data_IF_669178336301
#
_entry.id   IF_669178336301
#
_cell.length_a   1.000
_cell.length_b   1.000
_cell.length_c   1.000
_cell.angle_alpha   90.00
_cell.angle_beta   90.00
_cell.angle_gamma   90.00
#
_symmetry.space_group_name_H-M   'P 1'
#
loop_
_entity.id
_entity.type
_entity.pdbx_description
1 polymer ?
#
# COMPACT_ATOMS: atom_id res chain seq x y z
N UNK A 1 -16.07 7.15 -60.36
CA UNK A 1 -15.80 5.81 -59.87
C UNK A 1 -15.74 5.08 -58.47
N UNK A 2 -17.20 4.52 -57.91
CA UNK A 2 -17.64 3.85 -56.77
C UNK A 2 -16.71 2.94 -56.55
N UNK A 3 -16.12 2.92 -55.19
CA UNK A 3 -15.60 1.77 -54.97
C UNK A 3 -16.36 0.41 -54.42
N UNK A 4 -15.67 -0.76 -54.87
CA UNK A 4 -16.80 -2.01 -54.79
C UNK A 4 -16.89 -2.21 -53.14
N UNK A 5 -17.82 -3.06 -52.57
CA UNK A 5 -18.68 -3.19 -51.36
C UNK A 5 -17.18 -4.35 -50.94
N UNK A 6 -16.60 -5.24 -51.41
CA UNK A 6 -15.63 -5.85 -51.23
C UNK A 6 -14.03 -4.57 -50.87
N UNK A 7 -14.07 -4.03 -51.82
CA UNK A 7 -12.88 -3.16 -51.71
C UNK A 7 -12.73 -1.77 -50.14
N UNK A 8 -14.25 -1.49 -49.99
CA UNK A 8 -14.59 -0.87 -48.81
C UNK A 8 -14.44 -1.96 -47.84
N UNK A 9 -14.81 -3.18 -47.79
CA UNK A 9 -14.33 -3.86 -46.67
C UNK A 9 -13.12 -4.37 -46.61
N UNK A 10 -12.37 -4.48 -47.59
CA UNK A 10 -10.85 -4.45 -46.97
C UNK A 10 -10.37 -3.57 -46.75
N UNK A 11 -10.50 -2.34 -47.06
CA UNK A 11 -9.65 -1.29 -46.54
C UNK A 11 -10.21 -0.88 -45.09
N UNK A 12 -11.36 -1.50 -44.57
CA UNK A 12 -11.67 -0.99 -42.96
C UNK A 12 -10.94 -2.39 -42.71
N UNK A 13 -10.78 -3.37 -43.08
CA UNK A 13 -10.08 -4.70 -42.15
C UNK A 13 -8.64 -3.90 -42.11
N UNK A 14 -8.23 -3.32 -42.99
CA UNK A 14 -6.66 -2.81 -43.17
C UNK A 14 -6.59 -1.81 -42.04
N UNK A 15 -7.50 -0.99 -41.73
CA UNK A 15 -7.33 0.44 -41.16
C UNK A 15 -7.62 -0.50 -39.35
N UNK A 16 -8.77 -1.06 -39.31
CA UNK A 16 -8.61 -2.32 -38.24
C UNK A 16 -7.01 -2.79 -37.59
N UNK A 17 -6.60 -3.51 -38.37
CA UNK A 17 -5.05 -4.12 -37.89
C UNK A 17 -3.79 -3.11 -38.27
N UNK A 18 -4.17 -2.05 -38.66
CA UNK A 18 -2.95 -0.95 -38.49
C UNK A 18 -3.32 -0.65 -37.53
N UNK A 19 -4.69 -0.23 -36.67
CA UNK A 19 -4.94 0.70 -35.64
C UNK A 19 -4.63 -0.36 -34.25
N UNK A 20 -5.35 -1.53 -34.42
CA UNK A 20 -4.82 -2.44 -33.59
C UNK A 20 -3.20 -3.08 -33.36
N UNK A 21 -2.22 -2.72 -34.37
CA UNK A 21 -0.71 -3.13 -34.45
C UNK A 21 0.05 -1.74 -33.30
N UNK A 22 -0.69 -0.40 -33.90
CA UNK A 22 -0.34 0.72 -33.59
C UNK A 22 -0.50 0.51 -32.55
N UNK A 23 -1.70 0.24 -31.57
CA UNK A 23 -1.92 0.65 -30.08
C UNK A 23 -1.32 -0.33 -29.18
N UNK A 24 -1.38 -1.39 -29.75
CA UNK A 24 -0.68 -2.77 -29.45
C UNK A 24 1.20 -2.13 -29.26
N UNK A 25 1.45 -1.77 -30.04
CA UNK A 25 3.24 -1.41 -29.91
C UNK A 25 3.34 0.17 -29.05
N UNK A 26 2.00 0.73 -28.48
CA UNK A 26 2.20 2.03 -28.23
C UNK A 26 2.05 1.62 -26.75
N UNK A 27 0.91 0.41 -26.32
CA UNK A 27 1.25 0.17 -25.23
C UNK A 27 2.38 -0.50 -24.30
N UNK A 28 2.50 -1.84 -25.28
CA UNK A 28 4.25 -2.03 -25.00
C UNK A 28 5.02 -1.37 -24.66
N UNK A 29 5.41 0.09 -25.56
CA UNK A 29 6.07 0.81 -25.24
C UNK A 29 6.32 1.68 -24.17
N UNK A 30 4.70 2.40 -23.71
CA UNK A 30 4.29 2.59 -22.58
C UNK A 30 4.45 1.84 -21.24
N UNK A 31 4.28 0.34 -21.43
CA UNK A 31 4.88 -0.52 -20.30
C UNK A 31 6.45 -0.34 -20.01
N UNK A 32 7.27 -0.76 -20.85
CA UNK A 32 8.65 -0.46 -20.85
C UNK A 32 9.28 0.59 -20.80
N UNK A 33 9.00 1.64 -20.97
CA UNK A 33 8.96 3.00 -20.48
C UNK A 33 8.90 3.03 -19.06
N UNK A 34 7.49 2.84 -18.29
CA UNK A 34 7.50 2.42 -17.00
C UNK A 34 8.72 1.36 -16.28
N UNK A 35 8.40 0.50 -16.94
CA UNK A 35 9.40 -0.61 -16.35
C UNK A 35 10.87 0.22 -15.51
N UNK A 36 11.57 0.49 -17.05
CA UNK A 36 12.94 1.47 -16.90
C UNK A 36 12.54 2.78 -15.96
N UNK A 37 11.73 3.22 -16.26
CA UNK A 37 11.58 4.35 -14.86
C UNK A 37 11.26 3.98 -13.52
N UNK A 38 11.01 2.42 -13.41
CA UNK A 38 10.56 1.89 -12.10
C UNK A 38 11.70 1.35 -11.34
N UNK A 39 12.59 0.89 -12.18
CA UNK A 39 13.96 0.08 -11.98
C UNK A 39 14.91 1.17 -11.37
N UNK A 40 14.82 2.37 -12.31
CA UNK A 40 15.45 3.95 -11.53
C UNK A 40 14.87 4.46 -10.41
N UNK A 41 13.86 4.20 -10.41
CA UNK A 41 13.13 5.08 -9.17
C UNK A 41 13.83 4.60 -7.70
N UNK A 42 14.01 5.75 -6.78
CA UNK A 42 14.30 5.82 -5.66
C UNK A 42 13.33 4.43 -4.94
N UNK A 43 14.04 4.29 -3.59
CA UNK A 43 13.06 2.44 -3.26
C UNK A 43 12.70 1.72 -3.94
N UNK A 44 13.90 1.49 -5.19
CA UNK A 44 13.60 0.42 -6.07
C UNK A 44 14.33 -0.79 -4.94
N UNK A 45 13.84 -2.29 -4.82
CA UNK A 45 14.31 -2.94 -4.31
C UNK A 45 15.90 -3.47 -4.37
N UNK A 46 16.47 -2.79 -5.44
CA UNK A 46 17.94 -3.03 -5.74
C UNK A 46 18.79 -2.07 -5.13
N UNK A 47 17.78 -0.93 -4.92
CA UNK A 47 18.66 0.40 -4.62
C UNK A 47 19.48 0.08 -3.39
N UNK A 48 18.50 -0.75 -2.12
CA UNK A 48 18.47 -0.39 -0.54
C UNK A 48 18.73 0.66 -0.06
N UNK A 49 17.85 1.91 -0.49
CA UNK A 49 17.42 3.19 0.23
C UNK A 49 15.91 3.51 -0.15
N UNK A 50 15.83 4.18 1.05
CA UNK A 50 14.00 4.61 0.99
C UNK A 50 13.18 5.52 0.07
N UNK A 51 12.65 5.46 -0.71
CA UNK A 51 12.39 6.98 -1.32
C UNK A 51 12.25 7.95 -0.68
N UNK A 52 11.38 8.03 0.58
CA UNK A 52 11.46 9.16 1.35
C UNK A 52 12.66 9.34 2.21
N UNK A 53 13.53 10.32 1.66
CA UNK A 53 14.75 10.69 2.47
C UNK A 53 16.20 9.55 2.37
N UNK A 54 16.43 8.72 1.34
CA UNK A 54 16.85 8.18 1.16
C UNK A 54 17.88 7.23 2.16
N UNK A 55 17.27 6.95 3.30
CA UNK A 55 17.41 6.10 4.07
C UNK A 55 18.28 4.90 3.71
N UNK A 56 18.84 4.04 4.09
CA UNK A 56 19.10 2.60 4.30
C UNK A 56 17.92 1.54 4.50
N UNK A 57 17.62 0.59 3.99
CA UNK A 57 16.98 -0.85 4.16
C UNK A 57 18.00 -2.00 3.84
N UNK A 58 17.33 -3.03 4.73
CA UNK A 58 17.74 -3.91 4.30
C UNK A 58 17.31 -5.03 3.53
N UNK A 59 18.31 -5.71 2.81
CA UNK A 59 17.58 -6.46 1.53
C UNK A 59 15.68 -7.06 1.55
N UNK A 60 14.76 -7.13 1.09
CA UNK A 60 13.72 -7.46 1.75
C UNK A 60 13.81 -8.94 1.43
N UNK A 61 13.00 -9.88 2.07
CA UNK A 61 12.41 -11.53 2.63
C UNK A 61 11.96 -11.46 1.10
N UNK A 62 12.31 -12.83 1.06
CA UNK A 62 11.71 -13.88 -0.04
C UNK A 62 10.35 -13.44 -0.08
N UNK A 63 9.56 -13.89 0.94
CA UNK A 63 8.30 -14.26 1.70
C UNK A 63 7.65 -12.38 1.07
N UNK A 64 8.23 -11.16 1.19
CA UNK A 64 7.68 -10.41 1.27
C UNK A 64 7.40 -9.92 -0.35
N UNK A 65 8.59 -9.88 -1.16
CA UNK A 65 9.01 -9.50 -2.40
C UNK A 65 7.82 -10.57 -3.31
N UNK A 66 7.81 -11.56 -3.22
CA UNK A 66 6.53 -12.77 -3.64
C UNK A 66 5.65 -12.05 -3.45
N UNK A 67 5.16 -11.39 -2.30
CA UNK A 67 3.59 -10.85 -2.22
C UNK A 67 3.57 -9.94 -2.96
N UNK A 68 4.90 -8.78 -3.26
CA UNK A 68 4.50 -7.71 -3.87
C UNK A 68 5.76 -7.25 -4.45
N UNK A 69 5.52 -8.18 -5.83
CA UNK A 69 6.50 -8.29 -6.53
C UNK A 69 6.37 -6.23 -7.60
N UNK A 70 7.59 -5.92 -7.66
CA UNK A 70 8.37 -4.54 -8.23
C UNK A 70 7.58 -3.39 -6.90
N UNK A 71 7.48 -3.85 -6.15
CA UNK A 71 6.87 -2.88 -5.07
C UNK A 71 8.18 -1.70 -4.89
N UNK A 72 7.85 -0.04 -4.36
CA UNK A 72 8.92 0.38 -3.78
C UNK A 72 9.03 0.93 -2.81
N UNK A 73 9.92 0.97 -1.86
CA UNK A 73 10.07 1.05 -0.27
C UNK A 73 10.45 2.38 -0.01
N UNK A 74 9.00 2.67 0.60
CA UNK A 74 8.88 4.21 0.86
C UNK A 74 9.33 4.43 1.88
N UNK A 75 9.55 3.41 3.47
CA UNK A 75 9.95 3.76 4.67
C UNK A 75 10.27 2.80 5.21
N UNK A 76 11.66 2.32 6.01
CA UNK A 76 12.18 1.21 6.56
C UNK A 76 12.39 1.93 8.39
N UNK A 77 12.26 0.77 9.21
CA UNK A 77 12.27 0.95 10.36
C UNK A 77 13.09 -0.46 10.53
N UNK A 78 14.11 -0.46 11.77
CA UNK A 78 14.46 -1.88 11.93
C UNK A 78 14.38 -2.07 13.80
N UNK A 79 14.51 -3.21 13.76
CA UNK A 79 14.84 -3.45 14.92
C UNK A 79 13.79 -3.10 16.33
N UNK A 80 12.49 -3.22 15.75
CA UNK A 80 11.45 -2.03 16.48
C UNK A 80 11.19 -3.40 18.04
N UNK A 81 11.11 -3.32 18.79
CA UNK A 81 11.03 -4.20 19.92
C UNK A 81 9.52 -4.37 20.45
N UNK A 82 8.49 -5.06 20.31
CA UNK A 82 7.07 -5.01 20.77
C UNK A 82 7.10 -5.96 21.95
N UNK A 83 6.68 -5.49 23.05
CA UNK A 83 6.60 -6.15 24.39
C UNK A 83 4.62 -6.66 24.04
N UNK A 84 4.57 -7.75 24.19
CA UNK A 84 3.00 -8.34 24.25
C UNK A 84 3.33 -9.47 25.99
N UNK A 85 2.45 -9.78 26.36
CA UNK A 85 2.11 -10.09 27.65
C UNK A 85 3.08 -11.21 27.83
N UNK A 86 3.24 -12.30 27.03
CA UNK A 86 3.88 -13.37 26.34
C UNK A 86 5.43 -13.18 26.36
N UNK A 87 6.28 -11.68 26.45
CA UNK A 87 7.35 -11.71 26.30
C UNK A 87 8.07 -10.29 25.50
N UNK A 88 9.33 -9.88 24.90
CA UNK A 88 9.52 -9.40 23.85
C UNK A 88 9.86 -9.81 22.62
N UNK A 89 9.34 -9.33 21.66
CA UNK A 89 9.18 -10.25 20.33
C UNK A 89 10.18 -8.56 19.51
N UNK A 90 11.16 -9.13 18.56
CA UNK A 90 11.64 -7.85 17.65
C UNK A 90 10.79 -7.60 16.03
N UNK A 91 10.62 -6.64 15.98
CA UNK A 91 9.77 -5.76 14.30
C UNK A 91 11.07 -5.62 13.20
N UNK A 92 10.78 -6.01 12.00
CA UNK A 92 11.12 -4.92 10.82
C UNK A 92 10.26 -4.35 10.23
N UNK A 93 9.74 -3.36 9.89
CA UNK A 93 9.23 -2.73 9.19
C UNK A 93 9.26 -1.96 8.10
N UNK A 94 8.36 -2.35 6.78
CA UNK A 94 8.70 -1.96 5.75
C UNK A 94 7.16 -1.22 5.03
N UNK A 95 7.48 0.22 4.76
CA UNK A 95 5.77 0.96 4.06
C UNK A 95 6.79 0.80 2.58
N UNK A 96 5.50 0.12 1.61
CA UNK A 96 5.97 -0.55 0.90
C UNK A 96 4.78 -0.01 -0.54
N UNK A 97 5.33 1.11 -1.45
CA UNK A 97 4.14 1.58 -2.67
C UNK A 97 3.89 -0.01 -3.44
N UNK A 98 2.96 -0.40 -3.73
CA UNK A 98 1.87 -1.56 -4.38
C UNK A 98 2.07 -1.07 -5.83
N UNK A 99 3.20 -0.90 -6.87
CA UNK A 99 2.91 -0.47 -8.43
C UNK A 99 2.10 -1.46 -8.46
N UNK A 100 1.07 -1.35 -9.14
CA UNK A 100 0.47 -2.15 -10.30
C UNK A 100 0.78 -1.30 -11.62
N UNK A 101 0.91 -2.49 -12.50
CA UNK A 101 0.96 -1.93 -14.36
C UNK A 101 -0.09 -0.48 -14.82
N UNK A 102 -0.89 -0.84 -14.33
CA UNK A 102 -2.22 0.10 -14.63
C UNK A 102 -3.34 0.72 -13.19
N UNK A 103 -3.03 0.51 -12.21
CA UNK A 103 -3.83 1.38 -11.05
C UNK A 103 -3.33 2.62 -10.81
N UNK A 104 -4.83 3.44 -11.43
CA UNK A 104 -4.72 4.37 -10.77
C UNK A 104 -4.75 5.19 -9.26
N UNK A 105 -4.62 3.85 -8.15
CA UNK A 105 -4.74 4.12 -6.93
C UNK A 105 -3.37 3.73 -6.45
N UNK A 106 -2.57 4.56 -6.32
CA UNK A 106 -1.48 4.25 -5.16
C UNK A 106 -1.85 3.14 -4.10
N UNK A 107 -1.37 1.92 -3.51
CA UNK A 107 -1.49 1.40 -2.23
C UNK A 107 -0.23 1.22 -1.76
N UNK A 108 -0.25 1.60 -0.46
CA UNK A 108 0.74 2.05 0.47
C UNK A 108 0.10 0.50 1.30
N UNK A 109 1.33 -0.59 1.71
CA UNK A 109 1.41 -2.17 2.25
C UNK A 109 2.91 -1.59 3.33
N UNK A 110 2.31 -1.67 4.58
CA UNK A 110 3.08 -2.26 5.41
C UNK A 110 2.83 -3.57 5.72
N UNK A 111 4.37 -4.21 5.26
CA UNK A 111 4.98 -5.22 5.60
C UNK A 111 6.05 -5.44 6.88
N UNK A 112 5.19 -6.32 7.60
CA UNK A 112 6.49 -6.87 8.95
C UNK A 112 7.02 -8.02 9.02
N UNK A 113 7.97 -7.76 9.70
CA UNK A 113 8.92 -9.44 9.71
C UNK A 113 9.20 -9.30 11.23
N UNK A 114 8.52 -10.40 11.97
CA UNK A 114 8.53 -10.59 13.83
C UNK A 114 9.26 -11.81 13.86
N UNK A 115 10.39 -11.32 14.89
CA UNK A 115 10.85 -12.91 15.12
C UNK A 115 11.09 -12.24 16.89
N UNK A 116 11.31 -13.52 17.47
CA UNK A 116 11.76 -13.57 19.23
C UNK A 116 12.87 -13.46 19.11
N UNK A 117 13.76 -13.33 18.39
CA UNK A 117 15.31 -13.08 18.16
C UNK A 117 15.55 -11.96 17.75
N UNK A 118 16.42 -10.97 18.11
CA UNK A 118 17.13 -9.69 18.14
C UNK A 118 17.61 -9.70 16.58
N UNK A 119 18.50 -10.84 16.55
CA UNK A 119 19.16 -11.17 15.13
C UNK A 119 18.36 -11.88 13.37
N UNK A 120 16.96 -11.60 14.14
CA UNK A 120 16.23 -12.39 13.15
C UNK A 120 16.31 -13.87 13.00
N UNK A 121 17.31 -15.09 13.10
CA UNK A 121 17.54 -16.38 12.69
C UNK A 121 16.93 -17.40 13.17
N UNK A 122 15.43 -16.89 14.29
CA UNK A 122 14.21 -18.17 13.89
C UNK A 122 13.29 -17.85 13.04
N UNK A 123 12.16 -18.82 13.51
CA UNK A 123 11.76 -18.64 12.93
C UNK A 123 10.47 -16.95 12.83
N UNK A 124 10.33 -17.13 11.74
CA UNK A 124 9.61 -15.08 11.22
C UNK A 124 8.67 -15.44 10.86
N UNK A 125 7.31 -14.94 11.57
CA UNK A 125 6.09 -14.25 10.93
C UNK A 125 5.95 -13.01 9.91
N UNK A 126 4.85 -12.89 9.32
CA UNK A 126 4.90 -12.13 8.15
C UNK A 126 3.55 -11.57 8.55
N UNK A 127 3.43 -10.03 8.31
CA UNK A 127 1.87 -9.14 8.62
C UNK A 127 2.17 -8.30 7.20
N UNK A 128 0.95 -8.23 7.16
CA UNK A 128 0.73 -6.99 6.04
C UNK A 128 -0.84 -6.19 5.99
N UNK A 129 0.01 -5.20 5.92
CA UNK A 129 -1.29 -4.59 6.36
C UNK A 129 -1.66 -2.95 5.57
N UNK A 130 -2.72 -2.33 4.95
CA UNK A 130 -2.45 -1.28 4.31
C UNK A 130 -1.93 -0.11 5.48
N UNK A 131 -1.18 0.56 4.80
CA UNK A 131 -0.19 1.50 5.50
C UNK A 131 -1.08 2.53 5.58
N UNK A 132 -1.73 3.20 5.01
CA UNK A 132 -2.64 4.45 5.30
C UNK A 132 -3.76 4.32 5.47
N UNK A 133 -4.57 3.07 6.33
CA UNK A 133 -5.67 3.05 6.53
C UNK A 133 -5.66 2.53 8.37
N UNK A 134 -6.91 2.91 8.77
CA UNK A 134 -7.15 2.54 10.60
C UNK A 134 -8.48 2.46 10.34
N UNK A 135 -8.89 1.34 10.67
CA UNK A 135 -10.37 1.07 11.33
C UNK A 135 -10.69 1.13 12.54
N UNK A 136 -11.72 1.89 13.17
CA UNK A 136 -12.23 2.31 14.21
C UNK A 136 -13.65 1.68 14.88
N UNK A 137 -13.57 1.27 15.76
CA UNK A 137 -14.76 0.78 16.30
C UNK A 137 -15.03 1.77 17.10
N UNK A 138 -16.46 2.68 16.64
CA UNK A 138 -17.21 3.23 17.50
C UNK A 138 -17.66 2.99 19.01
N UNK A 139 -17.84 3.80 19.73
CA UNK A 139 -18.35 3.45 21.04
C UNK A 139 -20.19 3.41 20.90
N UNK A 140 -21.04 2.83 21.56
CA UNK A 140 -21.96 3.45 21.60
C UNK A 140 -22.65 4.11 21.71
N UNK A 141 -23.22 4.87 20.60
CA UNK A 141 -23.78 6.22 20.06
C UNK A 141 -23.40 7.07 19.69
N UNK A 142 -21.98 7.13 19.51
CA UNK A 142 -20.81 7.92 19.04
C UNK A 142 -21.21 8.24 17.46
N UNK A 143 -20.75 9.45 17.44
CA UNK A 143 -21.26 10.49 16.19
C UNK A 143 -19.82 10.26 15.16
N UNK A 144 -19.80 10.08 13.97
CA UNK A 144 -18.96 9.98 12.89
C UNK A 144 -18.67 11.51 12.68
N UNK A 145 -19.62 12.38 12.68
CA UNK A 145 -19.40 13.90 12.48
C UNK A 145 -18.65 14.38 13.89
N UNK A 146 -19.30 14.50 14.70
CA UNK A 146 -18.46 14.67 16.29
C UNK A 146 -17.20 14.41 15.97
N UNK A 147 -16.72 12.72 15.49
CA UNK A 147 -15.45 12.68 15.72
C UNK A 147 -14.41 13.31 14.55
N UNK A 148 -15.10 13.77 13.72
CA UNK A 148 -14.43 14.39 12.49
C UNK A 148 -13.66 15.68 13.47
N UNK A 149 -14.81 16.80 14.18
CA UNK A 149 -14.60 17.73 14.14
C UNK A 149 -13.51 17.68 15.44
N UNK A 150 -13.07 16.13 16.21
CA UNK A 150 -11.78 16.27 17.19
C UNK A 150 -9.99 15.86 16.60
N UNK A 151 -10.53 15.12 15.25
CA UNK A 151 -9.06 14.84 14.69
C UNK A 151 -8.42 16.11 13.48
N UNK A 152 -7.55 16.20 13.57
CA UNK A 152 -7.01 16.99 12.80
C UNK A 152 -6.97 16.76 11.73
N UNK A 153 -7.60 17.40 10.87
CA UNK A 153 -7.48 17.33 9.53
C UNK A 153 -6.03 17.46 8.40
N UNK A 154 -4.98 18.06 8.64
CA UNK A 154 -4.22 17.87 8.58
C UNK A 154 -3.50 16.96 8.36
N UNK A 155 -3.71 16.00 9.30
CA UNK A 155 -3.39 14.78 9.50
C UNK A 155 -3.99 13.10 9.27
N UNK A 156 -4.86 13.71 8.94
CA UNK A 156 -6.43 12.71 9.41
C UNK A 156 -7.19 12.56 8.44
N UNK A 157 -7.77 11.94 7.82
CA UNK A 157 -9.39 11.73 6.93
C UNK A 157 -9.99 10.98 7.37
N UNK A 158 -11.19 11.04 7.49
CA UNK A 158 -12.66 9.96 7.57
C UNK A 158 -12.60 9.67 6.06
N UNK A 159 -13.10 8.24 5.43
CA UNK A 159 -13.27 8.11 4.52
C UNK A 159 -14.69 7.79 3.97
N UNK A 160 -15.57 7.49 5.11
CA UNK A 160 -16.42 6.75 5.53
C UNK A 160 -16.82 5.45 6.45
N UNK A 161 -17.48 4.92 6.48
CA UNK A 161 -18.07 3.70 7.29
C UNK A 161 -17.75 2.62 6.90
N UNK A 162 -17.44 1.55 7.42
CA UNK A 162 -17.81 0.38 6.74
C UNK A 162 -18.80 -0.79 7.15
N UNK A 163 -19.82 -0.56 5.83
CA UNK A 163 -21.07 -0.59 5.87
C UNK A 163 -21.40 -2.64 6.51
N UNK A 164 -20.24 -3.38 6.64
CA UNK A 164 -20.66 -4.44 7.20
C UNK A 164 -20.31 -4.55 8.68
N UNK A 165 -19.55 -3.78 8.88
CA UNK A 165 -18.57 -3.89 10.79
C UNK A 165 -18.91 -2.94 11.79
N UNK A 166 -19.61 -1.75 10.74
CA UNK A 166 -20.01 -0.19 11.46
C UNK A 166 -18.32 0.30 11.78
N UNK A 167 -17.18 -0.51 11.27
CA UNK A 167 -16.12 0.95 11.98
C UNK A 167 -15.79 2.21 10.65
N UNK A 168 -15.36 3.04 11.43
CA UNK A 168 -15.12 3.84 10.76
C UNK A 168 -13.75 3.96 10.10
N UNK A 169 -13.81 4.44 8.52
CA UNK A 169 -12.46 4.52 7.56
C UNK A 169 -11.70 5.05 7.97
N UNK A 170 -10.36 5.65 8.57
CA UNK A 170 -9.82 7.21 8.78
C UNK A 170 -8.59 6.47 7.74
N UNK A 171 -8.28 7.59 7.01
CA UNK A 171 -6.99 7.35 6.30
C UNK A 171 -6.22 8.51 7.02
N UNK A 172 -4.44 7.92 7.56
CA UNK A 172 -3.26 8.39 7.89
C UNK A 172 -2.47 9.06 6.81
N UNK A 173 -2.23 10.15 6.71
CA UNK A 173 -1.63 10.92 5.68
C UNK A 173 -0.59 10.89 6.07
N UNK A 174 0.09 10.27 6.94
CA UNK A 174 1.62 10.04 7.12
C UNK A 174 1.83 9.02 7.75
N UNK A 175 2.36 8.05 7.02
CA UNK A 175 2.23 6.44 7.28
C UNK A 175 3.83 5.39 7.20
N UNK A 176 4.88 6.56 7.67
CA UNK A 176 6.17 5.20 8.39
C UNK A 176 5.46 4.85 9.02
N UNK A 177 6.27 4.17 9.82
CA UNK A 177 5.74 2.80 10.78
C UNK A 177 5.90 3.57 12.08
N UNK A 178 6.57 4.60 12.83
CA UNK A 178 6.49 5.25 13.82
C UNK A 178 5.31 5.72 13.97
N UNK A 179 5.10 6.53 12.67
CA UNK A 179 4.06 7.12 12.67
C UNK A 179 2.43 6.58 12.62
N UNK A 180 2.65 5.73 12.19
CA UNK A 180 1.11 4.58 12.16
C UNK A 180 1.49 4.11 14.17
N UNK A 181 2.10 3.62 14.42
CA UNK A 181 1.97 3.62 15.63
C UNK A 181 1.91 4.59 17.00
N UNK A 182 2.23 5.80 16.28
CA UNK A 182 1.69 7.19 17.01
C UNK A 182 0.47 7.53 17.08
N UNK A 183 -0.07 7.39 15.27
CA UNK A 183 -1.70 7.60 15.02
C UNK A 183 -2.10 6.69 15.88
N UNK A 184 -2.32 5.54 15.63
CA UNK A 184 -2.69 4.10 16.58
C UNK A 184 -3.27 4.67 18.14
N UNK A 185 -1.88 5.35 18.37
CA UNK A 185 -1.54 5.60 20.37
C UNK A 185 -2.48 6.74 20.23
N UNK A 186 -2.76 7.35 19.45
CA UNK A 186 -3.36 9.18 19.29
C UNK A 186 -5.09 8.86 19.34
N UNK A 187 -5.31 8.23 18.62
CA UNK A 187 -6.59 7.53 18.12
C UNK A 187 -7.54 6.84 18.94
N UNK A 188 -6.68 6.39 19.78
CA UNK A 188 -6.80 5.04 21.00
C UNK A 188 -7.63 5.67 22.33
N UNK A 189 -6.72 7.65 22.54
CA UNK A 189 -7.13 8.49 23.32
C UNK A 189 -8.37 8.89 23.37
N UNK A 190 -8.87 9.03 22.62
CA UNK A 190 -10.90 9.51 22.11
C UNK A 190 -11.43 8.55 22.40
N UNK A 191 -11.70 7.87 24.01
CA UNK A 191 -12.24 6.94 24.75
C UNK A 191 -13.46 7.10 24.79
N UNK A 192 -13.98 8.11 24.50
CA UNK A 192 -15.69 8.43 24.73
C UNK A 192 -16.26 7.98 23.04
N UNK A 193 -14.93 8.36 21.98
CA UNK A 193 -15.72 7.75 20.84
C UNK A 193 -15.50 6.51 20.09
N UNK A 194 -13.98 5.78 20.60
CA UNK A 194 -13.42 5.19 20.12
C UNK A 194 -13.31 4.04 21.16
N UNK A 195 -13.66 2.79 20.99
CA UNK A 195 -13.91 1.46 21.37
C UNK A 195 -12.41 0.75 21.76
N UNK A 196 -12.12 0.55 19.63
CA UNK A 196 -10.95 -0.42 19.34
C UNK A 196 -9.92 0.41 17.86
N UNK A 197 -9.17 -0.03 18.21
CA UNK A 197 -8.48 0.76 16.43
C UNK A 197 -7.28 -0.45 16.16
N UNK A 198 -7.57 -0.67 15.24
CA UNK A 198 -6.51 -1.72 14.44
C UNK A 198 -6.45 -1.50 12.79
N UNK A 199 -5.19 -1.81 12.41
CA UNK A 199 -4.94 -1.81 11.23
C UNK A 199 -5.62 -2.88 10.25
N UNK A 200 -5.25 -2.60 9.13
CA UNK A 200 -6.34 -3.45 8.21
C UNK A 200 -5.54 -4.57 7.48
N UNK A 201 -5.89 -5.67 7.99
CA UNK A 201 -4.60 -7.14 7.00
C UNK A 201 -5.24 -6.67 5.29
N UNK A 202 -4.25 -6.90 4.69
CA UNK A 202 -3.71 -6.69 3.93
C UNK A 202 -3.40 -8.31 2.96
N UNK A 203 -4.20 -8.57 1.58
CA UNK A 203 -3.86 -9.68 1.33
C UNK A 203 -3.61 -9.23 -0.35
N UNK A 204 -2.73 -9.98 -1.13
CA UNK A 204 -2.53 -9.51 -2.42
C UNK A 204 -3.88 -9.93 -3.50
N UNK A 205 -4.44 -9.38 -3.89
CA UNK A 205 -5.30 -10.06 -4.72
C UNK A 205 -4.78 -11.40 -5.65
N UNK A 206 -5.54 -12.43 -5.73
CA UNK A 206 -5.31 -13.41 -6.54
C UNK A 206 -5.46 -13.35 -8.09
#
# INVERSE_FOLDING_TARGET
>A
MAISKKERSLSIWIGIAIGVAISSMLVRYALQKKAEQTEERPGNYQSLKCASGGSPFIQLPNKIREKIPHGIVVHFENNQTITDGNGSKFQRSWIIESAGSFRSERLFVSAEEICINPDFKDLKDYRFHRASELYILPKDNADIEEFKDLIDEDHYKILGENSKTGEWILQIKHFSPSEIRLAMGTIREFRTHVSSVRLIPWTPNR
#
